data_IF_222614453305
#
_entry.id   IF_222614453305
#
_cell.length_a   1.000
_cell.length_b   1.000
_cell.length_c   1.000
_cell.angle_alpha   90.00
_cell.angle_beta   90.00
_cell.angle_gamma   90.00
#
_symmetry.space_group_name_H-M   'P 1'
#
loop_
_entity.id
_entity.type
_entity.pdbx_description
1 polymer ?
#
# COMPACT_ATOMS: atom_id res chain seq x y z
N UNK A 1 -5.71 -21.54 28.42
CA UNK A 1 -4.53 -21.58 27.69
C UNK A 1 -3.65 -21.23 27.36
N UNK A 2 -3.37 -20.45 26.88
CA UNK A 2 -2.10 -20.12 25.81
C UNK A 2 -1.03 -21.27 25.50
N UNK A 3 -0.78 -21.90 24.50
CA UNK A 3 -0.01 -22.34 24.33
C UNK A 3 1.51 -21.90 23.83
N UNK A 4 2.46 -21.84 24.78
CA UNK A 4 3.83 -21.07 25.01
C UNK A 4 5.08 -22.33 24.50
N UNK A 5 5.57 -21.86 23.41
CA UNK A 5 6.66 -22.34 22.12
C UNK A 5 7.73 -22.41 23.02
N UNK A 6 8.22 -21.24 23.13
CA UNK A 6 9.23 -20.70 23.82
C UNK A 6 9.37 -19.64 25.65
N UNK A 7 10.43 -20.30 26.36
CA UNK A 7 10.80 -19.44 27.77
C UNK A 7 11.83 -18.33 27.56
N UNK A 8 11.30 -17.21 27.71
CA UNK A 8 12.48 -16.32 27.75
C UNK A 8 12.90 -16.04 29.53
N UNK A 9 14.34 -16.25 29.17
CA UNK A 9 15.15 -15.86 29.98
C UNK A 9 15.69 -14.52 30.38
N UNK A 10 15.26 -14.08 31.79
CA UNK A 10 15.65 -12.63 32.16
C UNK A 10 17.00 -12.79 33.36
N UNK A 11 17.56 -11.40 33.01
CA UNK A 11 18.31 -11.42 34.37
C UNK A 11 17.40 -10.68 35.95
N UNK A 12 18.89 -10.42 36.47
CA UNK A 12 18.06 -9.90 37.91
C UNK A 12 17.17 -8.05 37.15
N UNK A 13 17.54 -7.44 36.33
CA UNK A 13 16.69 -6.23 36.09
C UNK A 13 15.58 -6.27 34.77
N UNK A 14 15.36 -7.49 34.77
CA UNK A 14 14.26 -8.07 33.96
C UNK A 14 14.77 -7.49 32.67
N UNK A 15 15.56 -8.04 31.86
CA UNK A 15 16.22 -7.23 30.74
C UNK A 15 16.13 -9.29 29.97
N UNK A 16 15.88 -9.63 29.31
CA UNK A 16 15.88 -10.72 27.98
C UNK A 16 17.60 -10.94 28.03
N UNK A 17 17.95 -12.55 28.27
CA UNK A 17 19.26 -12.42 28.52
C UNK A 17 19.09 -13.97 27.47
N UNK A 18 18.20 -15.16 26.84
CA UNK A 18 17.85 -15.73 25.80
C UNK A 18 16.97 -16.40 26.20
N UNK A 19 16.31 -17.63 25.22
CA UNK A 19 15.36 -18.49 25.30
C UNK A 19 15.47 -20.02 25.25
N UNK A 20 14.41 -20.04 25.43
CA UNK A 20 14.40 -22.03 25.68
C UNK A 20 13.44 -22.76 25.25
N UNK A 21 13.37 -23.33 24.05
CA UNK A 21 12.29 -24.27 23.67
C UNK A 21 11.40 -25.20 24.38
N UNK A 22 10.44 -24.69 24.76
CA UNK A 22 9.99 -25.55 26.00
C UNK A 22 9.70 -27.57 25.33
N UNK A 23 10.52 -27.80 24.07
CA UNK A 23 10.49 -29.30 23.68
C UNK A 23 11.66 -29.63 24.43
N UNK A 24 13.12 -28.39 24.90
CA UNK A 24 13.99 -28.54 25.42
C UNK A 24 13.87 -28.60 26.74
N UNK A 25 12.71 -28.22 27.33
CA UNK A 25 12.75 -28.13 28.76
C UNK A 25 11.94 -29.68 29.03
N UNK A 26 11.30 -30.15 28.37
CA UNK A 26 10.54 -31.76 28.91
C UNK A 26 11.48 -32.78 28.09
N UNK A 27 12.75 -32.32 27.55
CA UNK A 27 13.75 -33.44 27.07
C UNK A 27 14.92 -33.15 28.18
N UNK A 28 15.24 -32.12 28.88
CA UNK A 28 15.91 -32.11 29.80
C UNK A 28 16.23 -32.33 31.23
N UNK A 29 17.24 -32.98 32.10
CA UNK A 29 16.87 -33.19 33.71
C UNK A 29 16.52 -31.83 34.53
N UNK A 30 15.29 -32.18 35.79
CA UNK A 30 14.83 -31.17 35.78
C UNK A 30 15.67 -30.62 36.87
N UNK A 31 16.87 -30.76 37.40
CA UNK A 31 17.96 -30.31 37.53
C UNK A 31 19.00 -29.39 37.22
N UNK A 32 18.62 -29.42 35.66
CA UNK A 32 19.21 -28.25 34.94
C UNK A 32 19.48 -27.08 34.89
N UNK A 33 19.83 -26.20 35.29
CA UNK A 33 19.47 -24.46 35.13
C UNK A 33 19.30 -24.24 33.59
N UNK A 34 18.20 -23.68 33.66
CA UNK A 34 17.73 -22.79 32.37
C UNK A 34 18.79 -21.87 31.19
N UNK A 35 19.45 -21.35 32.17
CA UNK A 35 20.71 -20.86 31.90
C UNK A 35 21.86 -21.44 30.91
N UNK A 36 21.80 -22.66 31.46
CA UNK A 36 23.21 -23.83 30.71
C UNK A 36 22.53 -24.36 29.33
N UNK A 37 20.64 -23.97 29.40
CA UNK A 37 20.52 -24.86 27.96
C UNK A 37 20.11 -23.59 27.08
N UNK A 38 19.86 -22.45 27.37
CA UNK A 38 19.07 -21.42 26.37
C UNK A 38 20.16 -20.93 25.32
N UNK A 39 19.32 -20.21 24.17
CA UNK A 39 20.20 -19.75 23.31
C UNK A 39 20.03 -18.57 23.11
N UNK A 40 21.79 -17.95 23.33
CA UNK A 40 21.62 -16.65 23.85
C UNK A 40 20.97 -15.37 22.38
N UNK A 41 21.35 -16.07 21.34
CA UNK A 41 20.47 -15.69 19.97
C UNK A 41 18.77 -15.10 20.04
N UNK A 42 18.56 -14.11 20.39
CA UNK A 42 16.98 -13.92 20.68
C UNK A 42 16.57 -12.16 20.03
N UNK A 43 15.98 -12.34 18.64
CA UNK A 43 15.62 -10.96 18.65
C UNK A 43 14.65 -10.32 19.31
N UNK A 44 14.66 -9.15 19.86
CA UNK A 44 14.15 -8.05 20.63
C UNK A 44 12.97 -6.99 19.47
N UNK A 45 11.49 -7.35 20.43
CA UNK A 45 10.85 -6.53 19.22
C UNK A 45 10.32 -5.12 20.32
N UNK A 46 10.68 -3.94 20.15
CA UNK A 46 10.18 -2.60 21.05
C UNK A 46 9.35 -2.59 21.35
N UNK A 47 8.19 -2.05 21.93
CA UNK A 47 7.45 -1.56 22.21
C UNK A 47 6.21 -0.88 21.39
N UNK A 48 7.27 0.06 20.63
CA UNK A 48 7.08 1.58 20.04
C UNK A 48 7.08 1.53 18.55
N UNK A 49 7.92 -0.65 18.05
CA UNK A 49 8.09 -1.10 16.82
C UNK A 49 6.38 -0.84 15.47
N UNK A 50 6.31 -0.55 15.01
CA UNK A 50 5.62 -0.45 14.03
C UNK A 50 4.91 -2.17 13.94
N UNK A 51 3.48 -2.04 13.51
CA UNK A 51 3.05 -3.50 13.34
C UNK A 51 3.15 -4.08 12.29
N UNK A 52 3.48 -3.64 11.11
CA UNK A 52 4.03 -4.31 9.96
C UNK A 52 5.34 -4.27 9.99
N UNK A 53 6.64 -3.27 10.32
CA UNK A 53 7.48 -4.04 10.80
C UNK A 53 8.00 -5.18 11.74
N UNK A 54 6.82 -5.08 12.81
CA UNK A 54 7.00 -6.54 13.69
C UNK A 54 6.74 -7.82 12.42
N UNK A 55 5.71 -7.50 11.81
CA UNK A 55 5.29 -8.68 11.02
C UNK A 55 6.61 -9.17 9.72
N UNK A 56 7.06 -8.18 9.24
CA UNK A 56 8.42 -8.94 8.75
C UNK A 56 9.22 -9.55 8.93
N UNK A 57 9.98 -8.64 10.60
CA UNK A 57 10.69 -9.40 11.01
C UNK A 57 10.18 -10.97 11.88
N UNK A 58 9.00 -10.90 12.05
CA UNK A 58 8.25 -12.20 12.37
C UNK A 58 8.93 -13.25 10.48
N UNK A 59 8.50 -12.88 9.62
CA UNK A 59 8.03 -13.59 7.85
C UNK A 59 9.90 -13.33 7.80
N UNK A 60 10.58 -12.84 7.90
CA UNK A 60 12.21 -12.27 7.35
C UNK A 60 12.74 -13.67 8.23
N UNK A 61 12.60 -14.11 9.75
CA UNK A 61 13.53 -14.71 10.51
C UNK A 61 12.42 -15.64 10.77
N UNK A 62 11.35 -16.06 10.45
CA UNK A 62 10.93 -17.46 10.60
C UNK A 62 10.30 -17.46 12.31
N UNK A 63 9.95 -16.67 12.63
CA UNK A 63 10.01 -16.62 14.10
C UNK A 63 8.74 -17.39 14.73
N UNK A 64 8.96 -18.01 15.86
CA UNK A 64 7.52 -18.53 16.57
C UNK A 64 7.16 -17.19 17.75
N UNK A 65 7.98 -16.95 18.18
CA UNK A 65 7.56 -16.06 19.29
C UNK A 65 9.11 -15.06 19.23
N UNK A 66 8.64 -13.25 19.83
CA UNK A 66 9.59 -13.08 19.86
C UNK A 66 9.25 -12.12 21.35
N UNK A 67 10.17 -12.07 22.62
CA UNK A 67 10.28 -10.63 23.46
C UNK A 67 10.20 -9.24 23.24
N UNK A 68 8.81 -8.76 23.52
CA UNK A 68 8.95 -7.29 23.76
C UNK A 68 9.26 -6.42 24.98
N UNK A 69 9.98 -5.78 24.46
CA UNK A 69 10.70 -4.87 25.36
C UNK A 69 10.89 -3.33 25.60
N UNK A 70 10.78 -2.84 26.60
CA UNK A 70 10.94 -0.84 26.74
C UNK A 70 11.78 -0.86 26.06
N UNK A 71 11.64 0.66 26.44
CA UNK A 71 13.07 1.61 25.98
C UNK A 71 13.98 1.89 26.77
N UNK A 72 13.96 0.55 28.15
CA UNK A 72 15.11 0.57 28.84
C UNK A 72 16.00 -1.21 28.60
N UNK A 73 15.51 -1.93 27.88
CA UNK A 73 15.33 -3.17 27.81
C UNK A 73 15.05 -4.39 28.57
N UNK A 74 13.93 -3.70 29.20
CA UNK A 74 13.07 -5.14 30.25
C UNK A 74 12.05 -5.17 29.67
N UNK A 75 11.54 -6.74 29.56
CA UNK A 75 10.83 -7.19 29.18
C UNK A 75 9.39 -7.36 29.60
N UNK A 76 8.39 -6.68 28.86
CA UNK A 76 6.98 -6.01 28.78
C UNK A 76 6.06 -7.13 28.47
N UNK A 77 6.51 -8.34 27.79
CA UNK A 77 5.68 -8.90 27.22
C UNK A 77 5.97 -10.36 26.19
N UNK A 78 5.29 -10.52 25.21
CA UNK A 78 5.40 -11.38 24.35
C UNK A 78 4.89 -11.67 23.07
N UNK A 79 5.48 -11.69 22.11
CA UNK A 79 4.16 -11.44 20.86
C UNK A 79 4.30 -12.96 20.01
N UNK A 80 3.66 -13.74 19.22
CA UNK A 80 3.32 -14.76 18.95
C UNK A 80 2.81 -14.64 17.49
N UNK A 81 3.18 -15.93 16.67
CA UNK A 81 3.19 -15.96 15.13
C UNK A 81 1.54 -15.63 15.30
N UNK A 82 0.26 -16.45 15.87
CA UNK A 82 -0.90 -16.15 15.66
C UNK A 82 -1.51 -14.87 15.89
N UNK A 83 -0.78 -14.25 17.04
CA UNK A 83 -0.99 -12.76 16.83
C UNK A 83 -0.65 -11.75 15.80
N UNK A 84 0.43 -12.07 15.38
CA UNK A 84 1.22 -11.34 14.16
C UNK A 84 0.92 -11.86 12.88
N UNK A 85 -0.08 -12.91 13.29
CA UNK A 85 -1.36 -13.26 11.36
C UNK A 85 -2.05 -12.22 11.55
N UNK A 86 -2.63 -12.29 12.84
CA UNK A 86 -4.33 -11.08 13.13
C UNK A 86 -3.54 -10.20 12.86
N UNK A 87 -2.73 -9.21 13.37
CA UNK A 87 -2.34 -8.10 12.85
C UNK A 87 -2.12 -7.91 11.58
N UNK A 88 -1.17 -8.87 10.66
CA UNK A 88 -1.28 -8.30 9.51
C UNK A 88 -2.10 -9.28 8.60
N UNK A 89 -3.35 -9.77 9.27
CA UNK A 89 -4.62 -9.48 8.53
C UNK A 89 -5.33 -8.00 8.71
N UNK A 90 -5.25 -7.71 9.77
CA UNK A 90 -5.69 -6.22 9.74
C UNK A 90 -5.38 -5.23 9.48
N UNK A 91 -4.28 -5.49 8.99
CA UNK A 91 -3.67 -4.37 8.34
C UNK A 91 -3.68 -4.34 6.71
N UNK A 92 -4.02 -5.50 6.20
CA UNK A 92 -4.10 -5.83 5.07
C UNK A 92 -5.56 -5.24 4.52
N UNK A 93 -6.69 -5.90 5.37
CA UNK A 93 -7.95 -5.04 5.15
C UNK A 93 -8.10 -3.39 5.53
N UNK A 94 -7.54 -3.11 6.12
CA UNK A 94 -7.43 -1.45 6.36
C UNK A 94 -6.94 -0.71 4.80
N UNK A 95 -5.38 -1.49 4.68
CA UNK A 95 -4.55 -1.31 3.42
C UNK A 95 -5.72 -1.02 1.96
N UNK A 96 -6.80 -2.21 2.10
CA UNK A 96 -7.54 -2.42 1.40
C UNK A 96 -8.92 -1.56 0.97
N UNK A 97 -9.45 -0.98 2.28
CA UNK A 97 -10.21 -0.02 2.89
C UNK A 97 -9.66 1.66 2.54
N UNK A 98 -8.36 1.71 2.69
CA UNK A 98 -7.77 3.52 2.24
C UNK A 98 -7.56 3.13 1.00
N UNK A 99 -7.40 1.72 0.37
CA UNK A 99 -7.35 1.88 -1.48
C UNK A 99 -9.04 2.14 -1.58
N UNK A 100 -9.59 2.22 -1.52
CA UNK A 100 -11.55 2.41 -1.33
C UNK A 100 -11.51 3.92 -1.22
N UNK A 101 -10.96 4.79 -0.68
CA UNK A 101 -10.97 5.82 0.15
C UNK A 101 -11.65 5.90 1.23
N UNK A 102 -11.73 4.72 1.73
CA UNK A 102 -13.06 4.66 3.02
C UNK A 102 -11.86 3.87 4.22
N UNK A 103 -11.85 5.08 5.54
CA UNK A 103 -11.26 4.72 6.46
C UNK A 103 -11.63 3.55 7.23
N UNK A 104 -11.10 3.29 8.92
CA UNK A 104 -11.55 2.31 9.42
C UNK A 104 -13.03 2.04 9.89
N UNK A 105 -13.80 1.57 9.02
CA UNK A 105 -15.30 2.24 8.76
C UNK A 105 -15.52 0.68 9.55
N UNK A 106 -16.31 -0.22 10.52
CA UNK A 106 -16.69 -0.99 10.88
C UNK A 106 -18.55 -0.95 10.42
N UNK A 107 -18.60 -2.19 10.17
CA UNK A 107 -20.52 -2.74 9.37
C UNK A 107 -21.32 -1.92 10.19
N UNK A 108 -21.05 -1.77 12.09
CA UNK A 108 -21.81 -1.68 13.31
C UNK A 108 -21.97 0.05 13.25
N UNK A 109 -20.91 0.55 12.75
CA UNK A 109 -20.91 2.14 12.72
C UNK A 109 -22.07 2.85 11.87
N UNK A 110 -22.19 3.99 12.86
CA UNK A 110 -23.72 4.67 12.70
C UNK A 110 -23.52 5.36 11.81
N UNK A 111 -24.46 5.76 11.27
CA UNK A 111 -24.91 7.03 9.71
C UNK A 111 -23.77 7.92 9.88
N UNK A 112 -23.92 8.80 11.04
CA UNK A 112 -22.93 9.84 10.48
C UNK A 112 -21.86 10.24 10.93
N UNK A 113 -21.35 8.73 11.72
CA UNK A 113 -19.68 8.57 11.92
C UNK A 113 -19.08 7.82 10.83
N UNK A 114 -20.14 7.16 9.75
CA UNK A 114 -19.60 6.86 8.61
C UNK A 114 -19.38 8.11 7.13
N UNK A 115 -20.51 8.87 7.12
CA UNK A 115 -20.29 10.14 6.95
C UNK A 115 -18.70 10.75 6.91
N UNK A 116 -19.17 11.35 8.43
CA UNK A 116 -17.91 11.77 8.55
C UNK A 116 -16.52 11.24 8.50
N UNK A 117 -16.22 9.95 8.42
CA UNK A 117 -14.91 9.47 7.79
C UNK A 117 -14.90 9.71 6.33
N UNK A 118 -15.97 9.92 6.04
CA UNK A 118 -15.49 9.63 4.36
C UNK A 118 -15.85 10.84 3.58
N UNK A 119 -16.08 12.31 4.59
CA UNK A 119 -16.34 13.31 3.98
C UNK A 119 -15.08 14.38 3.88
N UNK A 120 -13.53 14.02 4.73
CA UNK A 120 -12.95 14.56 3.86
C UNK A 120 -12.39 14.17 3.05
N UNK A 121 -12.79 13.03 2.67
CA UNK A 121 -11.90 12.34 1.56
C UNK A 121 -13.10 12.86 0.09
N UNK A 122 -13.92 12.58 0.27
CA UNK A 122 -14.56 13.29 -0.98
C UNK A 122 -14.40 14.59 -1.23
N UNK A 123 -14.57 15.00 0.05
CA UNK A 123 -14.46 16.98 -0.30
C UNK A 123 -12.61 17.09 -1.03
N UNK A 124 -11.49 16.22 -0.55
CA UNK A 124 -10.67 15.99 -1.12
C UNK A 124 -11.17 16.16 -2.32
N UNK A 125 -11.37 14.63 -3.09
CA UNK A 125 -11.69 14.54 -4.36
C UNK A 125 -12.52 15.42 -5.13
N UNK A 126 -13.87 16.47 -4.46
CA UNK A 126 -14.53 17.48 -5.00
C UNK A 126 -13.41 18.57 -5.51
N UNK A 127 -12.32 18.97 -4.72
CA UNK A 127 -11.80 20.06 -5.22
C UNK A 127 -10.18 19.59 -6.28
N UNK A 128 -10.52 18.16 -6.48
CA UNK A 128 -9.30 17.39 -7.10
C UNK A 128 -10.22 17.96 -8.68
N UNK A 129 -11.45 17.25 -8.51
CA UNK A 129 -12.50 17.68 -9.42
C UNK A 129 -12.28 18.99 -9.96
N UNK A 130 -12.58 20.20 -9.20
CA UNK A 130 -12.87 21.43 -9.45
C UNK A 130 -11.28 21.84 -10.33
N UNK A 131 -10.51 21.44 -9.87
CA UNK A 131 -9.63 21.75 -10.37
C UNK A 131 -8.90 21.50 -11.86
N UNK A 132 -9.48 20.12 -12.08
CA UNK A 132 -9.11 19.46 -13.41
C UNK A 132 -10.04 20.06 -14.57
N UNK A 133 -11.46 20.82 -13.72
CA UNK A 133 -12.43 21.39 -14.37
C UNK A 133 -11.97 22.51 -14.93
N UNK A 134 -11.52 23.38 -14.39
CA UNK A 134 -11.02 24.40 -14.33
C UNK A 134 -9.91 24.61 -15.47
N UNK A 135 -9.20 23.73 -15.20
CA UNK A 135 -7.79 23.41 -16.57
C UNK A 135 -8.65 23.23 -17.72
N UNK A 136 -9.79 22.48 -17.94
CA UNK A 136 -10.59 21.93 -19.05
C UNK A 136 -11.24 23.43 -19.74
N UNK A 137 -11.46 24.21 -18.69
CA UNK A 137 -12.24 25.51 -18.94
C UNK A 137 -11.10 26.59 -19.75
N UNK A 138 -10.22 25.89 -19.55
CA UNK A 138 -8.87 26.84 -20.09
C UNK A 138 -8.88 26.47 -22.10
N UNK A 139 -9.76 25.88 -22.64
CA UNK A 139 -9.56 25.03 -23.77
C UNK A 139 -10.86 25.30 -23.85
N UNK A 140 -11.62 26.18 -23.26
CA UNK A 140 -13.44 25.96 -23.80
C UNK A 140 -13.78 26.36 -25.35
N UNK A 141 -12.93 27.58 -25.84
CA UNK A 141 -12.92 27.85 -27.40
C UNK A 141 -12.48 26.60 -28.32
N UNK A 142 -11.97 26.00 -27.97
CA UNK A 142 -11.18 24.75 -28.45
C UNK A 142 -12.53 23.61 -28.36
N UNK A 143 -12.96 23.57 -27.67
CA UNK A 143 -14.08 22.38 -27.35
C UNK A 143 -15.17 22.84 -27.97
N UNK A 144 -15.64 24.54 -27.98
CA UNK A 144 -17.00 24.76 -28.79
C UNK A 144 -16.57 24.80 -30.14
N UNK A 145 -15.46 24.44 -30.60
CA UNK A 145 -14.79 24.61 -32.29
C UNK A 145 -15.07 23.02 -32.27
N UNK A 146 -14.90 21.72 -31.45
CA UNK A 146 -14.93 20.57 -31.59
C UNK A 146 -15.56 19.65 -30.41
N UNK A 147 -17.09 20.22 -30.45
CA UNK A 147 -18.37 19.56 -29.44
C UNK A 147 -17.74 17.68 -29.03
N UNK A 148 -17.18 16.98 -29.71
CA UNK A 148 -17.07 15.97 -30.09
C UNK A 148 -16.37 15.64 -28.90
N UNK A 149 -15.39 16.39 -28.91
CA UNK A 149 -14.44 16.17 -27.72
C UNK A 149 -14.82 16.00 -26.00
N UNK A 150 -15.91 16.54 -25.85
CA UNK A 150 -16.91 16.71 -24.32
C UNK A 150 -16.86 15.51 -24.52
N UNK A 151 -17.33 14.63 -25.65
CA UNK A 151 -17.52 12.83 -25.25
C UNK A 151 -16.94 11.87 -25.34
N UNK A 152 -15.59 12.47 -25.79
CA UNK A 152 -14.60 11.60 -25.87
C UNK A 152 -13.55 11.53 -24.75
N UNK A 153 -13.64 12.78 -23.85
CA UNK A 153 -12.54 13.38 -22.46
C UNK A 153 -13.01 12.22 -21.33
N UNK A 154 -14.62 12.17 -21.12
CA UNK A 154 -14.43 10.68 -19.97
C UNK A 154 -14.10 9.48 -20.44
N UNK A 155 -13.82 9.11 -21.54
CA UNK A 155 -13.19 8.02 -22.06
C UNK A 155 -11.89 7.67 -21.75
N UNK A 156 -10.64 8.73 -21.80
CA UNK A 156 -9.58 9.44 -21.72
C UNK A 156 -9.39 9.32 -20.14
N UNK A 157 -10.70 10.32 -19.67
CA UNK A 157 -10.42 10.36 -17.81
C UNK A 157 -10.12 9.06 -17.11
N UNK A 158 -11.39 8.47 -17.92
CA UNK A 158 -11.65 7.11 -17.04
C UNK A 158 -10.49 5.90 -17.59
N UNK A 159 -10.05 5.63 -18.65
CA UNK A 159 -8.81 4.91 -18.73
C UNK A 159 -7.56 5.50 -17.82
N UNK A 160 -7.58 6.54 -17.71
CA UNK A 160 -6.09 7.06 -16.89
C UNK A 160 -6.15 7.06 -15.52
N UNK A 161 -7.70 6.91 -14.96
CA UNK A 161 -7.70 6.90 -13.77
C UNK A 161 -7.75 5.67 -13.28
N UNK A 162 -8.24 4.61 -13.67
CA UNK A 162 -8.06 3.04 -13.65
C UNK A 162 -6.56 2.18 -14.07
N UNK A 163 -5.62 3.13 -14.87
CA UNK A 163 -4.24 2.87 -15.18
C UNK A 163 -3.53 3.32 -13.94
N UNK A 164 -3.94 4.53 -13.03
CA UNK A 164 -3.03 4.86 -12.19
C UNK A 164 -3.24 4.35 -10.77
N UNK A 165 -4.72 3.74 -10.66
CA UNK A 165 -5.09 2.98 -9.67
C UNK A 165 -4.51 2.01 -9.53
N UNK A 166 -4.64 1.32 -10.91
CA UNK A 166 -3.90 -0.41 -10.68
C UNK A 166 -2.01 -0.28 -10.69
N UNK A 167 -1.45 0.84 -11.06
CA UNK A 167 -0.10 1.12 -10.92
C UNK A 167 -0.27 1.09 -9.16
N UNK A 168 -1.06 2.27 -8.47
CA UNK A 168 -1.00 2.50 -7.33
C UNK A 168 -1.02 1.56 -6.15
N UNK A 169 -2.07 0.37 -6.52
CA UNK A 169 -2.32 -0.59 -5.91
C UNK A 169 -1.15 -1.58 -5.27
N UNK A 170 -0.25 -2.00 -6.97
CA UNK A 170 1.19 -2.65 -6.68
C UNK A 170 2.02 -1.94 -6.00
N UNK A 171 1.80 -0.45 -6.29
CA UNK A 171 3.40 0.30 -5.52
C UNK A 171 2.89 0.50 -3.62
N UNK A 172 1.65 0.41 -3.52
CA UNK A 172 1.25 0.29 -1.99
C UNK A 172 1.55 -1.08 -1.39
N UNK A 173 1.48 -2.27 -2.16
CA UNK A 173 1.72 -3.36 -1.64
C UNK A 173 3.01 -3.53 -1.69
N UNK A 174 4.20 -3.01 -2.83
CA UNK A 174 5.64 -3.57 -3.14
C UNK A 174 5.99 -2.60 -1.97
N UNK A 175 5.49 -1.59 -1.67
CA UNK A 175 5.74 -0.47 0.05
C UNK A 175 5.43 -1.39 1.10
N UNK A 176 4.44 -2.41 0.98
CA UNK A 176 3.80 -2.76 2.32
C UNK A 176 5.19 -3.90 2.59
N UNK A 177 5.48 -4.37 1.55
CA UNK A 177 6.47 -5.80 1.47
C UNK A 177 7.81 -5.59 1.75
N UNK A 178 8.46 -4.06 1.73
CA UNK A 178 9.22 -4.10 1.64
C UNK A 178 10.27 -3.92 0.36
N UNK A 179 9.90 -4.97 -0.56
CA UNK A 179 10.28 -4.60 -1.67
C UNK A 179 10.66 -3.96 -2.92
N UNK A 180 10.56 -3.04 -2.49
CA UNK A 180 11.17 -1.61 -3.46
C UNK A 180 12.07 -0.97 -2.46
N UNK A 181 13.05 -1.32 -3.14
CA UNK A 181 14.32 -0.71 -2.33
C UNK A 181 14.77 0.90 -3.15
N UNK A 182 16.17 0.98 -2.79
CA UNK A 182 16.78 2.14 -3.66
C UNK A 182 17.88 1.73 -4.63
N UNK A 183 17.45 0.18 -4.75
CA UNK A 183 18.72 -0.32 -5.72
C UNK A 183 18.01 -0.77 -6.90
N UNK A 184 16.40 -1.27 -6.59
CA UNK A 184 15.25 -1.61 -7.88
C UNK A 184 14.35 0.06 -7.96
N UNK A 185 14.39 0.89 -6.76
CA UNK A 185 13.68 2.37 -7.56
C UNK A 185 13.71 2.53 -9.15
N UNK A 186 14.72 3.11 -9.59
CA UNK A 186 14.95 3.23 -11.36
C UNK A 186 13.91 2.50 -11.95
N UNK A 187 14.04 1.15 -11.83
CA UNK A 187 14.02 0.39 -12.72
C UNK A 187 13.07 -0.62 -12.64
N UNK A 188 11.72 -0.13 -11.60
CA UNK A 188 10.74 -0.19 -11.59
C UNK A 188 9.88 1.13 -11.83
N UNK A 189 10.49 2.29 -11.96
CA UNK A 189 9.61 3.33 -12.49
C UNK A 189 9.79 3.15 -13.94
N UNK A 190 11.30 2.63 -14.61
CA UNK A 190 11.00 2.25 -16.12
C UNK A 190 10.01 1.38 -16.78
N UNK A 191 9.82 0.57 -15.68
CA UNK A 191 8.86 -0.70 -16.00
C UNK A 191 7.35 0.05 -15.98
N UNK A 192 7.10 0.85 -14.98
CA UNK A 192 5.64 1.34 -14.81
C UNK A 192 5.44 2.36 -16.55
N UNK A 193 6.72 2.79 -17.03
CA UNK A 193 6.68 4.34 -18.27
C UNK A 193 6.66 3.17 -19.65
N UNK A 194 7.21 2.03 -19.23
CA UNK A 194 7.07 0.99 -20.73
C UNK A 194 5.80 0.38 -20.17
N UNK A 195 5.00 -0.18 -19.42
CA UNK A 195 4.00 -0.20 -19.02
C UNK A 195 2.68 0.44 -19.68
N UNK A 196 3.32 1.63 -19.46
CA UNK A 196 2.09 2.94 -19.81
C UNK A 196 2.46 3.27 -21.38
N UNK A 197 3.31 3.28 -21.96
CA UNK A 197 3.74 3.38 -23.71
C UNK A 197 2.77 2.19 -23.67
N UNK A 198 3.32 1.01 -23.56
CA UNK A 198 2.73 -0.37 -24.33
C UNK A 198 0.96 -0.05 -24.44
N UNK A 199 0.41 -0.24 -22.81
CA UNK A 199 -0.85 -0.21 -22.70
C UNK A 199 -1.60 1.03 -23.48
N UNK A 200 -0.80 2.34 -23.52
CA UNK A 200 -0.89 3.57 -24.35
C UNK A 200 -1.04 3.49 -25.85
N UNK A 201 -0.40 2.58 -26.29
CA UNK A 201 -0.61 2.26 -27.45
C UNK A 201 -1.44 1.42 -28.53
N UNK A 202 -1.80 -0.15 -27.55
CA UNK A 202 -3.01 -0.76 -27.61
C UNK A 202 -4.42 -0.02 -27.55
N UNK A 203 -4.67 0.48 -26.29
CA UNK A 203 -5.86 1.21 -26.47
C UNK A 203 -5.61 2.72 -27.11
N UNK A 204 -5.11 3.19 -27.52
CA UNK A 204 -4.79 4.00 -28.86
C UNK A 204 -5.67 3.45 -30.01
N UNK A 205 -5.00 2.37 -30.60
CA UNK A 205 -5.31 1.37 -31.49
C UNK A 205 -6.96 1.23 -31.27
N UNK A 206 -7.36 0.78 -30.35
CA UNK A 206 -8.73 -0.15 -30.12
C UNK A 206 -9.51 1.61 -30.10
N UNK A 207 -9.03 2.32 -29.47
CA UNK A 207 -9.81 4.09 -29.21
C UNK A 207 -9.85 4.67 -30.42
N UNK A 208 -9.11 4.95 -31.60
CA UNK A 208 -8.54 5.13 -32.75
C UNK A 208 -9.72 4.36 -33.60
N UNK A 209 -9.49 3.34 -34.09
CA UNK A 209 -10.47 2.45 -34.68
C UNK A 209 -12.03 2.91 -34.09
N UNK A 210 -12.42 2.56 -32.67
CA UNK A 210 -13.69 2.88 -32.71
C UNK A 210 -14.15 4.14 -33.23
N UNK A 211 -13.36 5.42 -32.90
CA UNK A 211 -13.92 6.78 -33.29
C UNK A 211 -13.99 6.81 -34.71
N UNK A 212 -13.00 5.97 -35.76
CA UNK A 212 -12.90 5.91 -36.96
C UNK A 212 -13.96 5.63 -37.67
N UNK A 213 -14.55 4.78 -36.94
CA UNK A 213 -15.63 4.18 -37.26
C UNK A 213 -17.23 4.41 -36.61
N UNK A 214 -17.15 5.61 -35.53
CA UNK A 214 -18.55 6.07 -35.09
C UNK A 214 -18.19 7.56 -35.93
N UNK A 215 -17.28 8.85 -35.42
CA UNK A 215 -17.51 9.55 -36.15
C UNK A 215 -16.31 10.16 -37.49
N UNK A 216 -16.26 8.59 -38.06
CA UNK A 216 -15.54 9.14 -39.86
C UNK A 216 -14.39 9.82 -40.07
N UNK A 217 -14.12 10.43 -39.01
CA UNK A 217 -13.39 11.68 -38.67
C UNK A 217 -11.57 11.54 -38.35
N UNK A 218 -10.68 10.98 -38.95
CA UNK A 218 -8.85 10.77 -38.91
C UNK A 218 -8.47 11.82 -38.28
N UNK A 219 -8.67 13.44 -37.71
CA UNK A 219 -8.73 13.78 -36.86
C UNK A 219 -8.90 13.27 -35.53
N UNK A 220 -10.12 13.12 -35.34
CA UNK A 220 -10.15 13.08 -33.75
C UNK A 220 -9.73 11.30 -33.58
N UNK A 221 -9.61 10.61 -34.32
CA UNK A 221 -8.91 9.45 -34.10
C UNK A 221 -7.29 9.87 -34.02
N UNK A 222 -6.53 10.45 -34.67
CA UNK A 222 -5.48 10.99 -34.14
C UNK A 222 -5.11 11.46 -32.63
N UNK A 223 -6.46 12.42 -32.14
CA UNK A 223 -5.90 13.43 -31.14
C UNK A 223 -6.77 11.97 -30.05
N UNK A 224 -7.52 10.92 -30.02
CA UNK A 224 -7.89 9.85 -29.20
C UNK A 224 -6.63 9.12 -28.56
N UNK A 225 -5.77 8.77 -29.90
CA UNK A 225 -4.75 8.03 -29.78
C UNK A 225 -3.90 8.88 -28.78
N UNK A 226 -3.48 9.83 -29.79
CA UNK A 226 -2.24 10.34 -28.58
C UNK A 226 -2.25 10.51 -27.59
N UNK A 227 -3.81 11.18 -26.63
CA UNK A 227 -4.48 11.38 -25.85
C UNK A 227 -4.52 10.26 -24.91
N UNK A 228 -4.69 9.03 -25.41
CA UNK A 228 -4.86 7.80 -24.40
C UNK A 228 -3.18 7.83 -24.43
N UNK A 229 -2.48 7.70 -25.23
CA UNK A 229 -0.52 7.00 -24.86
C UNK A 229 -0.18 8.59 -24.00
N UNK A 230 -0.65 9.24 -23.47
CA UNK A 230 0.12 10.28 -22.66
C UNK A 230 -0.67 10.03 -21.48
N UNK A 231 -2.12 10.17 -21.50
CA UNK A 231 -2.69 9.43 -20.02
C UNK A 231 -2.29 7.98 -19.67
N UNK A 232 -1.83 7.38 -20.43
CA UNK A 232 -1.93 5.56 -19.76
C UNK A 232 -0.18 6.53 -19.34
N UNK A 233 1.19 7.06 -19.77
CA UNK A 233 1.77 7.05 -19.60
C UNK A 233 2.33 7.82 -18.04
N UNK A 234 1.14 9.04 -17.91
CA UNK A 234 1.40 10.00 -17.12
C UNK A 234 0.57 9.31 -15.80
N UNK A 235 -0.35 8.56 -16.19
CA UNK A 235 -1.27 7.65 -14.86
C UNK A 235 -0.23 6.72 -14.23
N UNK A 236 0.38 6.19 -14.89
CA UNK A 236 1.51 4.92 -14.72
C UNK A 236 2.43 5.84 -13.83
N UNK A 237 3.02 6.97 -14.37
CA UNK A 237 4.37 7.09 -13.38
C UNK A 237 3.76 8.40 -12.14
N UNK A 238 2.44 8.35 -11.98
CA UNK A 238 2.30 9.17 -10.81
C UNK A 238 1.32 8.07 -9.84
N UNK A 239 0.37 7.27 -10.38
CA UNK A 239 0.65 5.76 -9.76
C UNK A 239 1.96 5.13 -8.60
N UNK A 240 3.04 5.68 -9.28
CA UNK A 240 4.31 5.01 -8.44
C UNK A 240 4.95 5.94 -7.94
N UNK A 241 5.18 7.36 -8.30
CA UNK A 241 5.44 8.39 -7.56
C UNK A 241 4.92 9.14 -6.56
N UNK A 242 3.56 9.05 -6.29
CA UNK A 242 2.85 9.97 -5.75
C UNK A 242 2.96 9.05 -4.24
N UNK A 243 2.57 7.54 -4.24
CA UNK A 243 2.75 6.92 -2.56
C UNK A 243 4.05 6.64 -2.43
N UNK A 244 5.12 6.58 -3.39
CA UNK A 244 6.39 6.46 -2.79
C UNK A 244 7.08 8.48 -1.94
N UNK A 245 6.34 9.20 -2.76
CA UNK A 245 6.71 10.74 -2.22
C UNK A 245 5.75 10.46 -0.77
N UNK A 246 4.84 10.44 -0.38
CA UNK A 246 4.10 10.05 0.90
C UNK A 246 4.59 8.99 1.72
N UNK A 247 5.46 8.06 1.45
CA UNK A 247 6.42 7.37 2.25
C UNK A 247 7.48 7.88 3.05
N UNK A 248 7.68 9.01 1.96
CA UNK A 248 9.12 9.79 2.06
C UNK A 248 8.73 11.17 3.43
N UNK A 249 7.24 11.34 3.05
CA UNK A 249 6.89 12.09 3.78
C UNK A 249 6.51 11.69 5.39
N UNK A 250 6.42 10.17 5.49
CA UNK A 250 6.30 9.66 6.75
C UNK A 250 4.44 9.65 6.84
N UNK A 251 3.89 9.96 5.76
CA UNK A 251 2.31 9.75 5.68
C UNK A 251 1.97 8.07 4.82
N UNK A 252 0.99 7.53 5.04
CA UNK A 252 0.39 6.59 4.97
C UNK A 252 0.49 6.43 3.10
N UNK A 253 0.87 5.95 2.66
CA UNK A 253 0.57 5.23 0.87
C UNK A 253 -0.40 5.21 0.44
N UNK A 254 -1.32 4.34 0.95
CA UNK A 254 -2.90 4.25 0.77
C UNK A 254 -3.67 5.05 0.64
N UNK A 255 -3.52 6.30 1.40
CA UNK A 255 -4.19 7.25 1.04
C UNK A 255 -4.23 8.23 -0.01
N UNK A 256 -3.12 7.92 -1.10
CA UNK A 256 -3.07 8.36 -2.65
C UNK A 256 -4.30 7.96 -3.22
N UNK A 257 -5.04 6.79 -3.13
CA UNK A 257 -5.28 6.23 -3.90
C UNK A 257 -6.65 6.98 -5.00
N UNK A 258 -7.08 8.07 -4.61
CA UNK A 258 -8.31 8.50 -5.34
C UNK A 258 -8.12 10.25 -5.56
N UNK A 259 -6.79 10.27 -4.96
CA UNK A 259 -6.24 11.42 -5.70
C UNK A 259 -5.43 12.17 -6.93
#
# INVERSE_FOLDING_TARGET
PQEFLEIFIVDENFKPIGTVPSSKVLTTSRETKMVSIMSESQLLIPVDMDKEEVGNVFENYNLNSAAVVDKTNKLVGMITYDDVLTVLKEEAEEDALRLAGVGDEEITDGVLKKTKRRFNWLLLNLFTAFLATWVISLFGATIEQMVVLAFLMPIVASMGGNAGMQTLAVTVRTLATNDLTKNNFTQNILKEFNIGILNGIIFAIISALIVQIWFQDSLLSMIISISMIVTMVVAGLFGILVPITLKKMAVDPAIASSV
#
